data_IF_883499868604
#
_entry.id   IF_883499868604
#
_cell.length_a   1.000
_cell.length_b   1.000
_cell.length_c   1.000
_cell.angle_alpha   90.00
_cell.angle_beta   90.00
_cell.angle_gamma   90.00
#
_symmetry.space_group_name_H-M   'P 1'
#
loop_
_entity.id
_entity.type
_entity.pdbx_description
1 polymer ?
#
# COMPACT_ATOMS: atom_id res chain seq x y z
N UNK A 1 51.30 64.43 42.55
CA UNK A 1 52.71 64.63 41.83
C UNK A 1 52.76 63.03 41.57
N UNK A 2 53.54 62.84 39.98
CA UNK A 2 54.27 61.91 39.24
C UNK A 2 55.70 61.69 40.32
N UNK A 3 56.04 60.45 39.38
CA UNK A 3 56.43 59.33 38.54
C UNK A 3 56.34 58.29 38.54
N UNK A 4 56.82 57.31 37.87
CA UNK A 4 57.61 56.82 37.02
C UNK A 4 57.68 55.87 36.21
N UNK A 5 57.34 55.53 34.84
CA UNK A 5 57.20 54.67 33.89
C UNK A 5 57.96 53.56 33.78
N UNK A 6 57.98 52.29 33.21
CA UNK A 6 58.89 51.57 32.52
C UNK A 6 58.00 51.21 31.19
N UNK A 7 58.57 50.50 30.46
CA UNK A 7 58.88 50.74 28.93
C UNK A 7 57.55 49.31 28.31
N UNK A 8 57.26 49.31 26.89
CA UNK A 8 56.19 48.40 26.57
C UNK A 8 57.32 46.90 26.10
N UNK A 9 56.88 46.04 26.09
CA UNK A 9 57.23 44.54 25.67
C UNK A 9 55.99 44.18 24.33
N UNK A 10 55.69 44.42 22.75
CA UNK A 10 55.30 44.29 21.97
C UNK A 10 55.80 43.04 21.61
N UNK A 11 55.31 41.95 22.12
CA UNK A 11 54.84 40.67 21.60
C UNK A 11 53.67 40.90 20.19
N UNK A 12 54.28 40.67 19.25
CA UNK A 12 53.40 40.51 17.36
C UNK A 12 53.13 39.28 17.82
N UNK A 13 52.54 38.69 18.16
CA UNK A 13 51.84 37.14 17.89
C UNK A 13 50.63 37.08 16.32
N UNK A 14 51.36 37.11 15.72
CA UNK A 14 50.63 37.08 13.86
C UNK A 14 49.70 36.19 13.66
N UNK A 15 48.37 36.95 13.58
CA UNK A 15 47.43 36.17 13.41
C UNK A 15 47.60 34.92 12.40
N UNK A 16 47.08 33.49 12.50
CA UNK A 16 46.78 32.88 12.02
C UNK A 16 45.50 32.96 11.44
N UNK A 17 45.17 33.31 9.94
CA UNK A 17 43.85 33.27 9.67
C UNK A 17 43.86 31.91 9.04
N UNK A 18 43.32 31.27 9.78
CA UNK A 18 42.32 29.66 9.45
C UNK A 18 41.08 30.26 8.18
N UNK A 19 41.46 29.86 7.16
CA UNK A 19 40.57 30.20 6.02
C UNK A 19 39.70 28.76 5.87
N UNK A 20 38.61 28.97 6.62
CA UNK A 20 37.24 27.86 6.73
C UNK A 20 37.32 28.09 5.29
N UNK A 21 36.70 26.82 4.40
CA UNK A 21 36.52 26.63 3.06
C UNK A 21 35.03 26.29 3.20
N UNK A 22 34.02 27.34 3.18
CA UNK A 22 32.73 27.76 3.03
C UNK A 22 32.58 27.22 1.32
N UNK A 23 32.23 26.56 1.31
CA UNK A 23 31.46 25.85 -0.53
C UNK A 23 31.61 24.58 -0.56
N UNK A 24 30.19 24.30 -0.69
CA UNK A 24 29.65 22.87 -1.91
C UNK A 24 29.60 21.79 -0.61
N UNK A 25 28.64 22.21 0.05
CA UNK A 25 27.66 20.91 0.66
C UNK A 25 26.01 21.44 -0.34
N UNK A 26 26.05 20.81 -1.58
CA UNK A 26 25.12 20.76 -2.15
C UNK A 26 24.99 19.69 -1.95
N UNK A 27 23.94 19.21 -1.22
CA UNK A 27 22.42 18.27 -0.40
C UNK A 27 22.01 17.68 -1.80
N UNK A 28 22.79 16.10 -2.08
CA UNK A 28 22.59 15.90 -2.97
C UNK A 28 21.17 15.23 -2.32
N UNK A 29 19.41 15.49 -3.03
CA UNK A 29 18.52 15.35 -2.46
C UNK A 29 18.30 14.30 -3.82
N UNK A 30 18.47 12.58 -3.21
CA UNK A 30 18.32 11.86 -3.93
C UNK A 30 16.96 11.98 -4.79
N UNK A 31 16.54 11.75 -5.48
CA UNK A 31 15.14 11.54 -6.03
C UNK A 31 14.55 10.44 -5.55
N UNK A 32 13.89 10.10 -3.90
CA UNK A 32 13.20 9.26 -3.46
C UNK A 32 12.15 8.20 -4.71
N UNK A 33 12.25 7.31 -5.07
CA UNK A 33 12.00 6.40 -6.01
C UNK A 33 9.92 6.63 -5.69
N UNK A 34 9.08 7.86 -6.38
CA UNK A 34 8.03 7.73 -6.08
C UNK A 34 7.40 6.50 -7.04
N UNK A 35 6.86 5.45 -6.66
CA UNK A 35 6.45 4.65 -7.55
C UNK A 35 4.61 5.20 -7.97
N UNK A 36 4.52 5.66 -9.83
CA UNK A 36 3.68 6.52 -9.93
C UNK A 36 2.54 5.38 -10.27
N UNK A 37 1.25 4.61 -9.88
CA UNK A 37 0.56 4.34 -10.26
C UNK A 37 -0.48 5.10 -11.67
N UNK A 38 0.00 4.59 -12.82
CA UNK A 38 -1.00 5.48 -13.46
C UNK A 38 -2.61 5.29 -13.76
N UNK A 39 -3.30 6.08 -13.94
CA UNK A 39 -4.71 6.64 -13.95
C UNK A 39 -5.42 5.05 -14.40
N UNK A 40 -6.14 4.73 -14.52
CA UNK A 40 -6.71 3.57 -15.16
C UNK A 40 -8.38 3.97 -15.36
N UNK A 41 -9.22 3.33 -16.80
CA UNK A 41 -10.44 3.85 -17.03
C UNK A 41 -11.22 2.70 -16.42
N UNK A 42 -12.37 2.59 -16.34
CA UNK A 42 -13.29 2.32 -15.23
C UNK A 42 -13.88 1.14 -16.35
N UNK A 43 -13.51 0.71 -17.28
CA UNK A 43 -13.87 -0.30 -18.12
C UNK A 43 -12.55 -0.98 -18.07
N UNK A 44 -11.36 -0.18 -18.00
CA UNK A 44 -10.17 -1.19 -17.89
C UNK A 44 -10.15 -1.75 -17.00
N UNK A 45 -9.98 -1.42 -15.30
CA UNK A 45 -10.41 -1.99 -14.05
C UNK A 45 -11.82 -3.23 -14.06
N UNK A 46 -12.50 -2.73 -15.11
CA UNK A 46 -13.68 -3.81 -14.59
C UNK A 46 -12.90 -4.82 -15.81
N UNK A 47 -12.65 -4.96 -16.93
CA UNK A 47 -12.47 -6.01 -17.51
C UNK A 47 -11.14 -6.72 -17.61
N UNK A 48 -9.72 -5.88 -16.41
CA UNK A 48 -8.90 -7.08 -16.06
C UNK A 48 -9.27 -7.28 -15.08
N UNK A 49 -10.60 -7.49 -14.01
CA UNK A 49 -10.57 -7.97 -12.83
C UNK A 49 -11.25 -9.00 -12.98
N UNK A 50 -10.49 -10.07 -12.77
CA UNK A 50 -11.07 -12.31 -12.69
C UNK A 50 -11.95 -12.00 -11.97
N UNK A 51 -12.18 -11.55 -10.72
CA UNK A 51 -13.24 -11.53 -9.74
C UNK A 51 -13.79 -10.44 -9.09
N UNK A 52 -14.89 -9.45 -9.43
CA UNK A 52 -15.08 -8.70 -8.69
C UNK A 52 -16.53 -8.98 -7.75
N UNK A 53 -16.27 -8.38 -6.54
CA UNK A 53 -16.83 -8.44 -5.26
C UNK A 53 -16.98 -7.63 -4.13
N UNK A 54 -18.00 -8.15 -3.43
CA UNK A 54 -17.80 -7.23 -1.80
C UNK A 54 -17.71 -8.64 -1.01
N UNK A 55 -16.86 -8.03 0.41
CA UNK A 55 -16.91 -9.10 1.25
C UNK A 55 -16.36 -8.04 2.72
N UNK A 56 -16.42 -8.94 4.16
CA UNK A 56 -15.72 -8.29 5.17
C UNK A 56 -14.15 -8.95 5.60
N UNK A 57 -13.59 -7.70 5.32
CA UNK A 57 -12.46 -8.43 6.45
C UNK A 57 -12.48 -9.05 7.40
N UNK A 58 -12.45 -10.61 7.39
CA UNK A 58 -12.21 -11.32 8.63
C UNK A 58 -10.70 -11.18 9.24
N UNK A 59 -9.51 -11.23 8.53
CA UNK A 59 -8.65 -11.29 9.03
C UNK A 59 -7.34 -10.30 8.51
N UNK A 60 -6.20 -9.71 8.82
CA UNK A 60 -4.91 -9.55 8.35
C UNK A 60 -3.41 -9.87 9.09
N UNK A 61 -3.12 -10.86 8.29
CA UNK A 61 -1.69 -11.72 8.82
C UNK A 61 -0.47 -11.45 8.18
N UNK A 62 0.45 -10.71 8.52
CA UNK A 62 1.79 -11.04 7.94
C UNK A 62 2.39 -11.79 8.33
N UNK A 63 3.18 -12.31 6.96
CA UNK A 63 4.83 -13.25 7.33
C UNK A 63 6.09 -13.30 6.37
N UNK A 64 7.19 -13.40 6.61
CA UNK A 64 7.91 -13.57 5.71
C UNK A 64 7.65 -14.88 5.38
N UNK A 65 7.85 -14.66 3.59
CA UNK A 65 8.21 -15.52 2.61
C UNK A 65 8.96 -16.59 3.01
N UNK A 66 8.98 -17.89 2.43
CA UNK A 66 10.13 -19.10 3.17
C UNK A 66 11.35 -18.88 2.69
N UNK A 67 11.71 -17.92 1.55
CA UNK A 67 13.21 -17.42 1.43
C UNK A 67 13.41 -16.12 2.57
N UNK A 68 12.40 -15.59 3.44
CA UNK A 68 13.06 -14.67 4.08
C UNK A 68 13.14 -13.09 3.75
N UNK A 69 12.97 -13.17 2.08
CA UNK A 69 13.41 -11.99 1.46
C UNK A 69 12.57 -11.18 1.31
N UNK A 70 10.78 -11.14 2.01
CA UNK A 70 10.07 -10.54 1.82
C UNK A 70 9.00 -10.65 2.51
N UNK A 71 8.49 -10.08 3.40
CA UNK A 71 7.08 -9.66 4.26
C UNK A 71 5.86 -10.27 2.93
N UNK A 72 4.83 -10.57 3.40
CA UNK A 72 3.92 -10.86 2.57
C UNK A 72 2.56 -11.09 3.63
N UNK A 73 1.58 -9.90 3.36
CA UNK A 73 0.43 -9.78 3.82
C UNK A 73 -0.73 -10.52 3.00
N UNK A 74 -1.34 -11.08 4.20
CA UNK A 74 -2.94 -12.17 3.37
C UNK A 74 -4.08 -11.59 4.48
N UNK A 75 -5.22 -11.26 3.40
CA UNK A 75 -6.22 -10.66 4.12
C UNK A 75 -7.46 -11.94 3.75
N UNK A 76 -8.24 -11.72 4.50
CA UNK A 76 -8.76 -12.44 4.70
C UNK A 76 -10.33 -12.12 4.97
N UNK A 77 -11.07 -12.37 3.52
CA UNK A 77 -12.17 -11.65 3.61
C UNK A 77 -13.47 -12.99 3.62
N UNK A 78 -14.54 -12.57 4.07
CA UNK A 78 -15.74 -13.36 4.64
C UNK A 78 -17.13 -12.70 4.12
N UNK A 79 -18.16 -13.01 3.89
CA UNK A 79 -19.63 -13.10 3.90
C UNK A 79 -19.72 -12.46 1.91
N UNK A 80 -19.31 -13.12 1.22
CA UNK A 80 -18.87 -12.60 -0.13
C UNK A 80 -20.27 -12.30 -0.71
N UNK A 81 -20.29 -11.96 -1.41
CA UNK A 81 -20.97 -11.75 -2.69
C UNK A 81 -20.04 -11.44 -3.75
N UNK A 82 -20.41 -12.11 -4.89
CA UNK A 82 -19.48 -12.01 -6.45
C UNK A 82 -20.49 -11.76 -7.53
N UNK A 83 -20.16 -10.46 -7.60
CA UNK A 83 -20.75 -10.03 -8.44
C UNK A 83 -19.76 -10.26 -10.36
N UNK A 84 -18.30 -10.64 -10.49
CA UNK A 84 -18.01 -11.25 -11.86
C UNK A 84 -16.86 -12.35 -11.21
N UNK A 85 -16.65 -13.31 -11.87
CA UNK A 85 -15.70 -14.07 -11.82
C UNK A 85 -16.94 -15.42 -10.82
N UNK A 86 -15.51 -16.10 -10.36
CA UNK A 86 -16.03 -17.09 -8.94
C UNK A 86 -15.89 -16.79 -8.06
N UNK A 87 -17.01 -17.44 -7.32
CA UNK A 87 -16.57 -17.07 -5.55
C UNK A 87 -16.00 -18.72 -5.33
N UNK A 88 -15.03 -18.94 -4.19
CA UNK A 88 -14.53 -19.38 -3.41
C UNK A 88 -15.78 -20.23 -3.03
N UNK A 89 -15.81 -22.00 -2.61
CA UNK A 89 -16.83 -22.90 -2.58
C UNK A 89 -16.67 -22.42 -1.37
N UNK A 90 -15.85 -22.01 -0.38
CA UNK A 90 -15.51 -22.16 0.79
C UNK A 90 -16.33 -20.88 1.84
N UNK A 91 -16.75 -19.98 1.15
CA UNK A 91 -17.43 -18.87 1.39
C UNK A 91 -16.22 -17.69 1.35
N UNK A 92 -15.18 -18.04 1.71
CA UNK A 92 -13.89 -16.76 1.64
C UNK A 92 -13.05 -16.78 1.04
N UNK A 93 -12.33 -15.47 0.92
CA UNK A 93 -11.15 -15.55 -0.18
C UNK A 93 -9.55 -14.67 0.74
N UNK A 94 -8.78 -15.18 0.59
CA UNK A 94 -7.61 -14.64 1.20
C UNK A 94 -6.56 -14.09 0.02
N UNK A 95 -6.78 -12.45 -0.08
CA UNK A 95 -5.61 -11.64 -0.87
C UNK A 95 -4.33 -11.63 -0.08
N UNK A 96 -3.65 -11.63 -0.90
CA UNK A 96 -1.74 -11.80 -1.09
C UNK A 96 -1.40 -10.20 -1.56
N UNK A 97 -1.03 -9.43 -0.56
CA UNK A 97 -0.32 -8.16 -1.25
C UNK A 97 0.90 -8.60 -0.33
N UNK A 98 2.02 -8.03 -0.97
CA UNK A 98 3.47 -7.32 -1.29
C UNK A 98 3.45 -6.60 -0.26
N UNK A 99 4.53 -6.28 0.85
CA UNK A 99 4.49 -5.76 2.21
C UNK A 99 3.65 -6.13 3.46
N UNK A 100 3.88 -5.30 4.59
CA UNK A 100 2.91 -5.90 5.70
C UNK A 100 4.63 -5.66 6.74
N UNK A 101 3.90 -5.82 7.93
CA UNK A 101 4.59 -5.82 9.17
C UNK A 101 4.73 -7.12 10.24
N UNK A 102 6.26 -7.65 10.15
CA UNK A 102 5.73 -8.61 11.04
C UNK A 102 7.30 -8.06 12.29
N UNK A 103 6.28 -7.85 13.42
CA UNK A 103 7.18 -7.45 14.85
C UNK A 103 7.68 -5.72 14.25
N UNK A 104 9.12 -5.98 14.53
CA UNK A 104 9.22 -4.85 14.40
C UNK A 104 10.04 -4.33 12.83
N UNK A 105 9.97 -5.34 11.92
CA UNK A 105 10.16 -5.48 10.36
C UNK A 105 9.11 -5.17 9.61
N UNK A 106 9.36 -4.26 8.67
CA UNK A 106 8.56 -3.54 8.26
C UNK A 106 8.64 -3.46 6.84
N UNK A 107 7.70 -3.44 5.15
CA UNK A 107 8.25 -3.47 4.32
C UNK A 107 6.90 -2.63 3.42
N UNK A 108 7.63 -1.45 3.48
CA UNK A 108 6.08 -0.92 2.46
C UNK A 108 6.36 -0.74 1.30
N UNK A 109 5.35 -1.31 0.34
CA UNK A 109 4.91 -1.03 -0.97
C UNK A 109 4.07 0.48 -1.03
N UNK A 110 5.30 1.01 -2.01
CA UNK A 110 4.26 2.45 -2.44
C UNK A 110 2.91 2.33 -2.94
N UNK A 111 1.83 2.68 -3.18
CA UNK A 111 0.63 2.61 -3.11
C UNK A 111 -0.38 1.56 -2.76
N UNK A 112 0.39 0.82 -2.02
CA UNK A 112 -0.23 -0.29 -1.37
C UNK A 112 -1.56 -0.27 -0.72
N UNK A 113 -2.44 -0.55 -1.06
CA UNK A 113 -4.20 -0.47 -0.41
C UNK A 113 -3.85 -1.04 0.79
N UNK A 114 -4.42 -0.38 1.86
CA UNK A 114 -4.91 -1.05 3.09
C UNK A 114 -6.08 -1.20 3.65
N UNK A 115 -6.38 -2.29 3.85
CA UNK A 115 -7.85 -3.12 4.29
C UNK A 115 -7.79 -3.01 6.11
N UNK A 116 -8.82 -3.06 6.13
CA UNK A 116 -8.91 -2.75 7.88
C UNK A 116 -9.82 -3.95 8.08
N UNK A 117 -9.35 -4.78 9.21
CA UNK A 117 -10.51 -5.61 9.76
C UNK A 117 -11.72 -5.15 10.42
N UNK A 118 -12.75 -6.31 10.36
CA UNK A 118 -14.30 -5.60 10.37
C UNK A 118 -14.84 -4.95 9.63
N UNK A 119 -13.96 -4.33 8.51
CA UNK A 119 -14.55 -3.33 7.31
C UNK A 119 -14.78 -4.34 6.23
N UNK A 120 -16.21 -3.41 5.65
CA UNK A 120 -16.63 -4.40 3.85
C UNK A 120 -16.17 -3.72 3.38
N UNK A 121 -15.87 -4.01 1.95
CA UNK A 121 -15.32 -3.50 0.60
C UNK A 121 -15.59 -3.65 -0.64
N UNK A 122 -15.92 -3.25 -1.46
CA UNK A 122 -16.04 -3.71 -2.68
C UNK A 122 -14.69 -3.69 -3.43
N UNK A 123 -14.04 -4.80 -3.95
CA UNK A 123 -12.86 -5.15 -4.42
C UNK A 123 -12.93 -5.49 -6.21
N UNK A 124 -11.91 -4.89 -7.34
CA UNK A 124 -11.61 -5.55 -8.16
C UNK A 124 -10.27 -6.13 -8.19
N UNK A 125 -10.39 -7.30 -8.29
CA UNK A 125 -9.23 -8.36 -8.16
C UNK A 125 -8.87 -9.32 -9.17
N UNK A 126 -7.71 -8.90 -9.28
CA UNK A 126 -6.84 -10.06 -10.72
C UNK A 126 -5.34 -10.54 -9.90
N UNK A 127 -5.26 -11.36 -11.08
CA UNK A 127 -3.77 -12.04 -10.25
C UNK A 127 -3.07 -12.35 -8.92
N UNK A 128 -4.54 -12.68 -7.86
CA UNK A 128 -4.38 -12.84 -6.68
C UNK A 128 -3.28 -14.46 -6.31
N UNK A 129 -2.14 -13.84 -5.40
CA UNK A 129 -1.07 -14.61 -5.18
C UNK A 129 -0.22 -14.63 -6.40
N UNK A 130 -0.10 -14.22 -7.57
CA UNK A 130 0.98 -13.66 -8.07
C UNK A 130 1.42 -12.55 -8.49
N UNK A 131 0.53 -11.42 -8.19
CA UNK A 131 0.69 -10.00 -8.31
C UNK A 131 1.31 -9.30 -7.05
N UNK A 132 2.10 -8.01 -7.37
CA UNK A 132 2.68 -7.09 -5.52
C UNK A 132 0.93 -7.21 -5.28
N UNK A 133 0.12 -6.46 -5.67
CA UNK A 133 -1.37 -6.15 -4.99
C UNK A 133 -2.13 -6.67 -6.17
N UNK A 134 -3.05 -7.52 -5.45
CA UNK A 134 -4.46 -8.14 -6.25
C UNK A 134 -5.07 -7.49 -6.46
N UNK A 135 -5.59 -6.26 -6.13
CA UNK A 135 -6.41 -5.36 -6.57
C UNK A 135 -5.88 -4.62 -7.83
N UNK A 136 -6.54 -4.23 -8.97
CA UNK A 136 -6.66 -3.77 -10.65
C UNK A 136 -6.33 -2.19 -10.09
N UNK A 137 -5.63 -1.53 -10.34
CA UNK A 137 -5.04 -0.22 -10.16
C UNK A 137 -4.82 0.41 -9.05
N UNK A 138 -4.16 -0.74 -7.95
CA UNK A 138 -4.27 -0.70 -6.34
C UNK A 138 -5.14 0.28 -5.83
N UNK A 139 -5.47 1.63 -5.48
CA UNK A 139 -6.53 2.15 -4.73
C UNK A 139 -7.65 2.35 -6.02
N UNK A 140 -7.58 2.52 -7.11
CA UNK A 140 -8.63 2.71 -7.89
C UNK A 140 -9.51 1.22 -8.11
N UNK A 141 -9.31 0.39 -7.94
CA UNK A 141 -10.06 -0.57 -8.11
C UNK A 141 -10.74 -1.49 -6.62
N UNK A 142 -10.33 -0.43 -5.58
CA UNK A 142 -11.15 -0.68 -4.16
C UNK A 142 -12.06 0.23 -3.52
N UNK A 143 -13.22 -0.15 -3.05
CA UNK A 143 -13.67 0.79 -2.39
C UNK A 143 -14.24 0.35 -1.27
N UNK A 144 -14.35 0.84 -0.24
CA UNK A 144 -14.80 0.89 1.31
C UNK A 144 -16.72 0.64 1.38
N UNK A 145 -17.14 0.28 1.51
CA UNK A 145 -18.81 -0.07 1.71
C UNK A 145 -19.29 0.53 2.99
N UNK A 146 -19.60 1.79 3.23
CA UNK A 146 -20.29 2.53 4.48
C UNK A 146 -22.00 2.72 4.33
N UNK A 147 -22.55 2.43 5.43
CA UNK A 147 -24.23 3.00 5.62
C UNK A 147 -24.28 4.22 6.13
N UNK A 148 -24.61 5.10 5.31
CA UNK A 148 -25.07 6.77 5.77
C UNK A 148 -26.63 6.94 5.32
N UNK A 149 -27.63 7.34 6.13
CA UNK A 149 -28.87 7.56 6.24
C UNK A 149 -29.40 6.28 5.54
N UNK A 150 -29.59 5.30 5.99
CA UNK A 150 -29.54 4.30 5.53
C UNK A 150 -28.95 3.98 3.92
N UNK A 151 -28.44 4.52 3.29
CA UNK A 151 -28.16 4.25 1.72
C UNK A 151 -26.71 3.48 2.05
N UNK A 152 -26.26 2.63 1.33
CA UNK A 152 -24.87 2.30 0.72
C UNK A 152 -24.00 3.21 0.30
N UNK A 153 -22.82 3.39 0.30
CA UNK A 153 -21.81 4.66 0.12
C UNK A 153 -20.58 3.90 -0.08
N UNK A 154 -20.05 4.05 -1.56
CA UNK A 154 -19.08 3.98 -1.96
C UNK A 154 -17.77 4.82 -1.68
N UNK A 155 -16.61 4.75 -0.60
CA UNK A 155 -15.68 5.48 -0.30
C UNK A 155 -14.52 4.98 -0.72
N UNK A 156 -13.46 5.77 -1.37
CA UNK A 156 -12.22 5.39 -2.07
C UNK A 156 -11.17 5.57 -0.68
N UNK A 157 -9.92 4.93 -0.55
CA UNK A 157 -8.98 4.31 0.26
C UNK A 157 -8.55 6.10 0.55
N UNK A 158 -9.11 7.01 0.18
CA UNK A 158 -8.56 8.97 0.60
C UNK A 158 -9.88 9.43 1.38
N UNK A 159 -10.85 8.30 1.13
CA UNK A 159 -12.44 9.42 1.70
C UNK A 159 -13.23 9.74 0.69
N UNK A 160 -12.93 9.53 -0.08
CA UNK A 160 -13.46 10.42 -1.49
C UNK A 160 -15.07 9.56 -1.92
N UNK A 161 -15.98 10.06 -1.99
CA UNK A 161 -17.07 9.18 -2.27
C UNK A 161 -17.64 9.23 -4.05
N UNK A 162 -17.74 7.73 -4.18
CA UNK A 162 -18.39 7.67 -5.66
C UNK A 162 -19.61 8.24 -5.63
N UNK A 163 -20.05 9.13 -6.47
CA UNK A 163 -21.36 9.21 -7.31
C UNK A 163 -21.35 9.16 -8.10
N UNK A 164 -20.78 8.23 -9.32
CA UNK A 164 -20.75 7.70 -10.55
C UNK A 164 -19.87 7.54 -11.47
N UNK A 165 -20.41 7.27 -12.78
CA UNK A 165 -19.52 7.24 -13.63
C UNK A 165 -19.41 8.30 -15.16
N UNK A 166 -18.28 8.64 -15.48
CA UNK A 166 -19.05 9.61 -16.54
C UNK A 166 -17.26 9.78 -17.57
N UNK A 167 -17.86 9.48 -18.60
CA UNK A 167 -16.53 9.25 -19.72
C UNK A 167 -16.12 8.39 -19.13
N UNK A 168 -16.29 6.78 -19.29
CA UNK A 168 -15.34 6.00 -18.52
C UNK A 168 -14.63 6.02 -17.28
N UNK A 169 -14.52 7.07 -16.82
CA UNK A 169 -13.94 7.43 -15.56
C UNK A 169 -14.90 7.67 -14.35
N UNK A 170 -14.44 7.19 -12.83
CA UNK A 170 -15.08 7.42 -11.65
C UNK A 170 -15.45 8.59 -11.11
N UNK A 171 -16.84 9.27 -10.80
CA UNK A 171 -16.96 10.42 -10.14
C UNK A 171 -16.72 10.01 -8.40
N UNK A 172 -15.61 11.15 -8.44
CA UNK A 172 -15.65 11.49 -6.72
C UNK A 172 -16.05 12.45 -6.18
N UNK A 173 -16.46 12.24 -4.97
CA UNK A 173 -16.78 13.70 -4.17
C UNK A 173 -15.96 13.97 -3.04
N UNK A 174 -15.08 14.77 -3.11
CA UNK A 174 -14.28 15.27 -1.99
C UNK A 174 -15.09 14.73 -0.74
N UNK A 175 -14.14 14.61 0.32
CA UNK A 175 -14.82 14.61 1.70
C UNK A 175 -15.04 15.95 1.89
N UNK A 176 -16.71 16.08 2.81
CA UNK A 176 -16.87 17.51 3.37
C UNK A 176 -15.70 17.93 4.01
N UNK A 177 -15.04 18.98 3.95
CA UNK A 177 -13.91 19.39 5.02
C UNK A 177 -15.13 19.76 6.58
N UNK A 178 -14.58 18.47 7.40
CA UNK A 178 -15.03 18.86 8.58
C UNK A 178 -14.47 20.00 8.98
N UNK A 179 -15.58 20.82 9.80
CA UNK A 179 -14.64 21.81 10.56
C UNK A 179 -14.12 21.42 12.00
N UNK A 180 -13.04 20.87 11.27
CA UNK A 180 -11.62 20.60 12.39
C UNK A 180 -11.97 21.22 13.56
N UNK A 181 -12.66 20.80 14.79
CA UNK A 181 -12.04 20.97 16.26
C UNK A 181 -10.74 20.29 15.54
N UNK A 182 -9.50 21.08 16.19
CA UNK A 182 -8.47 20.79 15.77
C UNK A 182 -7.77 19.44 16.70
N UNK A 183 -7.96 18.37 16.28
CA UNK A 183 -7.60 17.21 16.71
C UNK A 183 -5.87 17.60 15.30
N UNK A 184 -5.09 18.06 16.31
CA UNK A 184 -3.59 18.45 15.51
C UNK A 184 -3.91 17.62 14.30
N UNK A 185 -3.19 18.11 13.16
CA UNK A 185 -2.07 17.54 11.79
C UNK A 185 -1.34 16.60 12.55
N UNK A 186 -0.69 15.47 12.32
CA UNK A 186 0.22 14.89 12.48
C UNK A 186 1.32 15.60 12.09
N UNK A 187 2.18 16.63 13.51
CA UNK A 187 3.05 17.19 13.11
C UNK A 187 4.28 16.15 12.87
N UNK A 188 4.70 16.02 11.72
CA UNK A 188 6.49 15.29 12.06
C UNK A 188 7.20 15.60 13.24
N UNK A 189 6.95 15.09 13.93
CA UNK A 189 7.87 15.27 15.31
C UNK A 189 8.75 14.53 15.07
N UNK A 190 9.59 15.29 15.00
CA UNK A 190 11.40 14.90 15.30
C UNK A 190 11.27 14.79 16.60
N UNK A 191 11.86 13.47 17.40
CA UNK A 191 12.20 13.03 18.66
C UNK A 191 11.26 12.89 19.29
N UNK A 192 11.60 11.42 20.52
CA UNK A 192 12.49 11.00 20.76
C UNK A 192 12.74 9.77 21.01
N UNK A 193 13.38 8.51 21.30
CA UNK A 193 13.80 7.14 21.45
C UNK A 193 13.11 7.25 23.23
N UNK A 194 11.88 7.07 23.35
CA UNK A 194 11.35 6.23 24.76
C UNK A 194 11.19 4.40 24.63
N UNK A 195 12.06 4.21 25.66
CA UNK A 195 11.73 2.86 25.58
C UNK A 195 10.86 2.43 25.90
N UNK A 196 10.03 1.69 25.89
CA UNK A 196 8.89 0.85 25.73
C UNK A 196 9.27 -0.46 27.01
N UNK A 197 8.43 -0.38 28.36
CA UNK A 197 9.11 -1.45 29.01
C UNK A 197 8.59 -2.59 28.71
N UNK A 198 9.34 -3.84 28.48
CA UNK A 198 9.69 -5.43 28.44
C UNK A 198 8.00 -5.54 29.11
N UNK A 199 6.60 -6.41 28.21
CA UNK A 199 6.03 -6.99 28.32
C UNK A 199 6.23 -8.51 29.63
N UNK A 200 5.86 -8.69 30.47
CA UNK A 200 5.80 -9.83 31.24
C UNK A 200 6.28 -11.05 30.45
N UNK A 201 7.19 -12.22 30.98
CA UNK A 201 7.05 -13.13 30.72
C UNK A 201 5.72 -13.84 30.58
N UNK A 202 5.41 -14.67 29.69
CA UNK A 202 4.30 -15.59 29.39
C UNK A 202 4.38 -16.79 29.44
N UNK A 203 4.58 -17.41 30.36
CA UNK A 203 4.56 -18.92 30.81
C UNK A 203 4.81 -20.15 29.60
N UNK A 204 5.47 -20.80 29.57
CA UNK A 204 5.76 -22.57 28.96
C UNK A 204 5.18 -23.33 28.75
N UNK A 205 3.43 -22.94 29.00
CA UNK A 205 2.29 -23.74 28.64
C UNK A 205 1.78 -23.82 27.52
N UNK A 206 1.56 -22.14 27.28
CA UNK A 206 1.73 -21.97 25.82
C UNK A 206 2.43 -22.73 24.17
N UNK A 207 3.52 -23.21 24.55
CA UNK A 207 4.35 -23.27 23.51
C UNK A 207 4.08 -24.98 23.87
N UNK A 208 3.62 -26.05 24.53
CA UNK A 208 2.84 -27.22 24.53
C UNK A 208 1.58 -26.97 23.90
N UNK A 209 0.88 -26.81 24.13
CA UNK A 209 -0.44 -26.78 23.46
C UNK A 209 -0.26 -26.61 21.63
N UNK A 210 0.29 -25.53 21.64
CA UNK A 210 0.78 -24.87 20.54
C UNK A 210 1.85 -26.53 19.22
N UNK A 211 2.27 -27.11 20.22
CA UNK A 211 2.86 -28.22 19.71
C UNK A 211 1.87 -29.47 19.18
N UNK A 212 1.30 -29.55 20.08
CA UNK A 212 0.14 -30.22 20.13
C UNK A 212 -0.65 -30.63 18.94
N UNK A 213 -0.88 -29.28 18.60
CA UNK A 213 -2.04 -28.62 17.28
C UNK A 213 -1.21 -29.11 16.24
N UNK A 214 0.16 -29.34 15.98
CA UNK A 214 0.71 -28.94 14.57
C UNK A 214 1.24 -30.39 14.14
N UNK A 215 0.75 -31.36 15.14
CA UNK A 215 0.92 -33.04 14.65
C UNK A 215 -0.24 -33.55 14.20
N UNK A 216 -1.87 -32.73 13.91
CA UNK A 216 -2.61 -33.70 14.05
C UNK A 216 -3.29 -33.11 12.53
N UNK A 217 -2.43 -32.13 11.87
CA UNK A 217 -2.46 -31.51 10.58
C UNK A 217 -1.97 -32.40 9.27
N UNK A 218 -0.69 -32.77 10.00
CA UNK A 218 0.40 -33.91 8.79
C UNK A 218 0.31 -34.73 8.14
N UNK A 219 -0.85 -35.46 8.10
CA UNK A 219 -0.95 -36.54 6.81
C UNK A 219 -2.36 -36.21 6.42
N UNK A 220 -2.58 -35.79 5.44
CA UNK A 220 -1.75 -36.21 4.06
C UNK A 220 -1.67 -35.18 2.89
N UNK A 221 -0.08 -34.49 3.37
CA UNK A 221 0.32 -33.50 2.08
C UNK A 221 1.57 -34.23 1.13
N UNK A 222 2.06 -35.60 1.50
CA UNK A 222 2.75 -35.94 0.88
C UNK A 222 2.80 -36.90 0.04
N UNK A 223 1.37 -37.34 -0.32
CA UNK A 223 0.86 -38.12 -2.01
C UNK A 223 0.77 -37.67 -3.02
N UNK A 224 0.52 -36.01 -2.74
CA UNK A 224 0.37 -35.27 -3.90
C UNK A 224 1.34 -34.90 -4.83
N UNK A 225 2.86 -34.78 -4.00
CA UNK A 225 4.61 -34.78 -4.38
C UNK A 225 5.25 -35.62 -5.67
N UNK A 226 4.57 -36.80 -5.26
CA UNK A 226 5.65 -37.92 -6.12
C UNK A 226 4.93 -38.29 -7.60
N UNK A 227 3.32 -37.45 -7.71
CA UNK A 227 3.15 -38.10 -9.66
C UNK A 227 3.19 -37.05 -10.04
N UNK A 228 4.45 -35.36 -9.74
CA UNK A 228 4.33 -34.74 -11.05
C UNK A 228 5.89 -34.51 -11.17
N UNK A 229 7.06 -35.27 -10.53
CA UNK A 229 7.96 -35.67 -10.74
C UNK A 229 8.96 -35.98 -12.36
N UNK A 230 7.67 -36.66 -12.91
CA UNK A 230 8.03 -37.11 -14.44
C UNK A 230 7.62 -36.41 -15.69
N UNK A 231 8.20 -35.36 -15.88
CA UNK A 231 7.66 -34.73 -16.77
C UNK A 231 8.99 -33.38 -17.19
N UNK A 232 10.30 -33.41 -17.13
CA UNK A 232 11.42 -32.56 -17.76
C UNK A 232 12.07 -32.70 -19.12
N UNK A 233 12.09 -32.28 -20.06
CA UNK A 233 13.27 -32.47 -21.01
C UNK A 233 14.04 -31.00 -20.89
N UNK A 234 15.28 -31.10 -20.53
CA UNK A 234 15.95 -30.15 -20.23
C UNK A 234 15.98 -28.76 -21.26
N UNK A 235 16.57 -27.84 -21.43
CA UNK A 235 17.75 -26.67 -21.75
C UNK A 235 17.25 -25.71 -22.04
N UNK A 236 17.20 -24.82 -22.25
CA UNK A 236 17.20 -22.92 -22.71
C UNK A 236 18.15 -22.40 -21.83
N UNK A 237 19.20 -21.85 -22.58
CA UNK A 237 20.60 -21.34 -22.12
C UNK A 237 19.91 -18.97 -21.27
N UNK A 238 20.99 -19.12 -20.64
CA UNK A 238 20.42 -17.67 -20.06
C UNK A 238 20.60 -16.63 -20.97
N UNK A 239 19.79 -15.69 -20.71
CA UNK A 239 19.22 -14.31 -22.18
C UNK A 239 20.30 -13.05 -21.14
N UNK A 240 21.13 -12.95 -21.99
CA UNK A 240 21.77 -11.36 -21.58
C UNK A 240 20.89 -10.02 -22.04
N UNK A 241 21.19 -8.96 -21.37
CA UNK A 241 20.42 -7.75 -20.95
C UNK A 241 20.33 -7.03 -22.77
N UNK A 242 19.49 -6.76 -22.36
CA UNK A 242 18.87 -5.63 -23.70
C UNK A 242 19.58 -4.19 -23.91
N UNK A 243 20.21 -3.99 -25.51
CA UNK A 243 21.01 -2.69 -25.80
C UNK A 243 19.96 -1.82 -25.22
N UNK A 244 20.68 -0.52 -25.10
CA UNK A 244 20.50 1.06 -25.13
C UNK A 244 19.83 1.02 -26.42
N UNK A 245 18.38 1.28 -26.51
CA UNK A 245 18.01 2.10 -28.14
C UNK A 245 17.26 2.97 -27.91
N UNK A 246 17.90 4.36 -28.60
CA UNK A 246 17.85 5.96 -28.41
C UNK A 246 16.50 6.13 -28.96
N UNK A 247 15.84 7.55 -28.57
CA UNK A 247 14.65 7.94 -28.86
C UNK A 247 13.80 8.04 -30.05
N UNK A 248 12.68 7.55 -29.90
CA UNK A 248 11.51 8.47 -30.92
C UNK A 248 10.33 8.63 -29.72
N UNK A 249 10.46 9.78 -29.56
CA UNK A 249 9.32 10.43 -28.38
C UNK A 249 8.32 10.11 -29.22
N UNK A 250 7.00 9.57 -28.97
CA UNK A 250 5.57 8.95 -29.31
C UNK A 250 5.12 9.70 -28.26
N UNK A 251 4.47 10.72 -28.43
CA UNK A 251 3.75 11.73 -27.32
C UNK A 251 2.63 10.25 -27.37
N UNK A 252 2.21 9.84 -26.09
CA UNK A 252 1.67 8.32 -25.53
C UNK A 252 0.45 9.66 -25.25
N UNK A 253 -1.36 9.22 -25.77
CA UNK A 253 -2.39 9.73 -25.53
C UNK A 253 -2.27 10.34 -24.31
N UNK A 254 -2.96 11.65 -23.51
CA UNK A 254 -2.83 12.01 -22.63
C UNK A 254 -3.66 10.90 -20.97
N UNK A 255 -2.26 10.58 -20.47
CA UNK A 255 -2.56 10.57 -19.12
C UNK A 255 -3.32 10.85 -18.07
N UNK A 256 -3.80 12.42 -18.57
CA UNK A 256 -5.49 13.10 -18.00
C UNK A 256 -6.97 12.32 -17.90
N UNK A 257 -6.49 11.57 -19.44
CA UNK A 257 -7.91 11.31 -19.60
C UNK A 257 -8.67 9.72 -19.04
N UNK A 258 -8.08 9.81 -18.20
CA UNK A 258 -8.38 7.90 -17.29
C UNK A 258 -8.36 8.45 -15.86
N UNK A 259 -7.77 9.86 -15.48
CA UNK A 259 -8.21 9.96 -14.13
C UNK A 259 -9.29 10.21 -13.28
N UNK A 260 -9.27 9.99 -12.23
CA UNK A 260 -11.34 10.31 -11.93
C UNK A 260 -11.64 11.67 -11.96
N UNK A 261 -12.66 12.09 -12.08
CA UNK A 261 -13.49 13.09 -12.06
C UNK A 261 -13.47 13.43 -10.61
N UNK A 262 -12.82 14.38 -9.98
CA UNK A 262 -12.70 15.11 -8.47
C UNK A 262 -13.73 16.55 -8.22
N UNK A 263 -14.96 16.21 -7.79
CA UNK A 263 -15.66 17.00 -7.31
C UNK A 263 -15.93 17.88 -6.13
N UNK A 264 -15.63 18.87 -5.77
CA UNK A 264 -15.59 19.40 -4.58
C UNK A 264 -17.13 19.30 -3.84
N UNK A 265 -17.28 19.15 -2.53
CA UNK A 265 -18.61 19.04 -1.93
C UNK A 265 -19.97 19.95 -2.36
N UNK A 266 -20.35 19.35 -2.70
CA UNK A 266 -22.24 20.12 -2.71
C UNK A 266 -22.04 20.45 -4.19
N UNK A 267 -21.28 19.77 -5.56
CA UNK A 267 -21.27 20.15 -6.77
C UNK A 267 -21.48 18.76 -7.19
N UNK A 268 -22.08 18.08 -6.14
CA UNK A 268 -23.18 16.33 -6.91
C UNK A 268 -23.84 17.01 -6.66
N UNK A 269 -24.93 16.20 -7.59
CA UNK A 269 -26.52 15.94 -7.27
C UNK A 269 -27.20 15.62 -6.24
N UNK A 270 -26.46 15.73 -5.08
CA UNK A 270 -26.62 14.84 -4.21
C UNK A 270 -26.94 13.24 -4.30
N UNK A 271 -26.00 12.63 -5.57
CA UNK A 271 -26.39 11.36 -5.55
C UNK A 271 -25.03 10.55 -5.41
N UNK A 272 -25.13 9.57 -4.55
CA UNK A 272 -24.11 8.49 -3.99
C UNK A 272 -24.79 6.47 -4.76
N UNK A 273 -23.35 6.64 -5.16
CA UNK A 273 -23.91 4.98 -6.38
C UNK A 273 -23.43 4.49 -4.85
N UNK A 274 -24.19 2.93 -4.60
CA UNK A 274 -24.44 1.77 -3.83
C UNK A 274 -23.42 0.82 -4.58
N UNK A 275 -23.50 -0.14 -4.25
CA UNK A 275 -22.46 -1.64 -4.99
C UNK A 275 -23.60 -1.78 -6.30
N UNK A 276 -24.46 -1.98 -5.88
CA UNK A 276 -25.81 -2.09 -7.38
C UNK A 276 -26.01 -1.44 -8.68
N UNK A 277 -25.56 0.26 -7.75
CA UNK A 277 -25.93 1.24 -8.82
C UNK A 277 -24.54 0.87 -9.88
N UNK A 278 -23.66 0.88 -8.76
CA UNK A 278 -22.24 0.93 -9.79
C UNK A 278 -22.46 -0.56 -11.44
N UNK A 279 -22.63 -1.62 -10.30
CA UNK A 279 -22.01 -2.72 -11.08
C UNK A 279 -23.11 -2.66 -12.20
N UNK A 280 -24.27 -1.83 -12.30
CA UNK A 280 -25.14 -1.57 -13.36
C UNK A 280 -25.19 -0.97 -14.80
N UNK A 281 -23.98 -0.30 -13.86
CA UNK A 281 -23.01 0.91 -14.99
C UNK A 281 -21.98 0.75 -15.33
N UNK A 282 -21.21 -0.98 -15.18
CA UNK A 282 -19.79 -1.11 -15.24
C UNK A 282 -20.04 -2.30 -16.43
N UNK A 283 -21.59 -2.69 -16.20
CA UNK A 283 -21.57 -4.26 -17.43
C UNK A 283 -21.60 -4.09 -18.71
#
# INVERSE_FOLDING_TARGET
MTPLALAPTKSRARHRRVALPGGLLLLWCAPLPAQLVPPMTVSTISRTAEWIGTGTVAGVESRWDAAHTTIRSFVTLTALATHKGNAPTDGRIVLRFDGGQVGRDRIAVSGMPSLQKGRRYLLFVAHNGTAVSPIVGYHQGLFEITTELGKEVLRNPFGQVLAGIRDDRFVLVAPPIAKKDRAPAPTIASIDHTVVPAAPDVDAREREQVAAAKTRIAAPLAELAATRAARIPAGVPAASPPPSSGGVSRVAPAIRDAAPIVLAPGQDRGQRLGVRDLLTQIR
#
